data_IF_112375544327
#
_entry.id   IF_112375544327
#
_cell.length_a   1.000
_cell.length_b   1.000
_cell.length_c   1.000
_cell.angle_alpha   90.00
_cell.angle_beta   90.00
_cell.angle_gamma   90.00
#
_symmetry.space_group_name_H-M   'P 1'
#
loop_
_entity.id
_entity.type
_entity.pdbx_description
1 polymer ?
#
# COMPACT_ATOMS: atom_id res chain seq x y z
N UNK A 1 27.69 -20.35 -6.27
CA UNK A 1 26.27 -20.54 -6.16
C UNK A 1 25.69 -19.72 -7.01
N UNK A 2 24.90 -19.18 -7.79
CA UNK A 2 24.02 -18.84 -8.59
C UNK A 2 23.00 -17.90 -7.53
N UNK A 3 23.05 -16.46 -7.29
CA UNK A 3 21.75 -15.68 -7.07
C UNK A 3 20.54 -15.54 -7.60
N UNK A 4 19.71 -15.87 -6.89
CA UNK A 4 18.35 -15.51 -7.60
C UNK A 4 17.68 -14.44 -7.62
N UNK A 5 17.33 -14.20 -9.38
CA UNK A 5 16.68 -13.08 -9.05
C UNK A 5 15.93 -12.24 -8.67
N UNK A 6 15.18 -11.76 -7.89
CA UNK A 6 14.49 -10.98 -6.83
C UNK A 6 14.31 -9.51 -7.45
N UNK A 7 12.82 -9.17 -7.80
CA UNK A 7 12.66 -8.36 -8.02
C UNK A 7 11.83 -7.24 -6.88
N UNK A 8 12.55 -6.38 -6.51
CA UNK A 8 12.72 -5.65 -4.76
C UNK A 8 11.65 -4.20 -5.21
N UNK A 9 11.04 -3.77 -4.62
CA UNK A 9 10.56 -2.32 -4.32
C UNK A 9 11.90 -1.34 -4.20
N UNK A 10 11.45 -0.37 -4.47
CA UNK A 10 12.40 0.83 -3.77
C UNK A 10 12.51 1.33 -2.25
N UNK A 11 13.10 1.50 -1.48
CA UNK A 11 13.07 1.56 0.08
C UNK A 11 13.27 2.79 -0.15
N UNK A 12 12.91 3.65 0.66
CA UNK A 12 13.24 5.30 1.55
C UNK A 12 14.21 5.02 2.19
N UNK A 13 14.99 4.35 3.20
CA UNK A 13 16.16 4.06 3.64
C UNK A 13 16.00 3.25 4.78
N UNK A 14 16.56 3.24 5.76
CA UNK A 14 16.82 2.10 6.99
C UNK A 14 15.64 2.63 7.31
N UNK A 15 15.24 1.22 8.09
CA UNK A 15 13.48 1.31 8.82
C UNK A 15 14.25 1.87 10.12
N UNK A 16 13.56 3.06 10.79
CA UNK A 16 14.29 2.66 12.62
C UNK A 16 13.43 2.47 13.48
N UNK A 17 11.64 2.53 13.31
CA UNK A 17 10.68 2.67 13.90
C UNK A 17 9.86 1.43 14.42
N UNK A 18 9.99 0.88 15.14
CA UNK A 18 9.01 -0.64 15.48
C UNK A 18 7.32 -0.25 15.19
N UNK A 19 7.16 -1.33 14.23
CA UNK A 19 5.77 -1.21 13.56
C UNK A 19 4.57 -1.24 14.84
N UNK A 20 3.68 -0.38 15.01
CA UNK A 20 2.42 -0.82 15.91
C UNK A 20 2.18 -1.95 15.84
N UNK A 21 1.73 -2.62 14.66
CA UNK A 21 0.64 -3.97 14.80
C UNK A 21 1.56 -5.13 15.41
N UNK A 22 2.71 -4.64 16.84
CA UNK A 22 3.49 -6.32 16.95
C UNK A 22 2.65 -6.93 17.64
N UNK A 23 1.65 -5.83 18.16
CA UNK A 23 0.50 -6.27 19.30
C UNK A 23 -0.55 -7.25 18.85
N UNK A 24 -0.85 -6.92 17.73
CA UNK A 24 -2.08 -6.97 16.98
C UNK A 24 -2.00 -8.43 16.05
N UNK A 25 -0.75 -8.75 15.23
CA UNK A 25 -0.24 -9.43 14.47
C UNK A 25 0.66 -10.70 14.83
N UNK A 26 0.97 -11.74 14.42
CA UNK A 26 1.76 -13.02 14.83
C UNK A 26 3.00 -12.78 13.30
N UNK A 27 2.87 -12.25 12.44
CA UNK A 27 3.39 -12.71 11.09
C UNK A 27 3.93 -11.26 10.47
N UNK A 28 5.03 -11.34 10.60
CA UNK A 28 5.75 -10.45 9.73
C UNK A 28 6.53 -10.80 8.56
N UNK A 29 6.76 -9.74 7.53
CA UNK A 29 7.09 -10.44 6.47
C UNK A 29 8.39 -9.73 6.22
N UNK A 30 9.85 -10.28 6.20
CA UNK A 30 11.23 -9.98 6.53
C UNK A 30 12.17 -10.24 5.48
N UNK A 31 11.87 -9.69 4.24
CA UNK A 31 12.52 -10.68 2.89
C UNK A 31 12.59 -12.05 2.31
N UNK A 32 11.23 -12.63 2.54
CA UNK A 32 10.46 -13.23 1.91
C UNK A 32 10.63 -12.96 0.28
N UNK A 33 10.06 -13.74 -0.29
CA UNK A 33 9.83 -13.81 -2.00
C UNK A 33 8.99 -15.10 -2.44
N UNK A 34 8.09 -14.83 -3.58
CA UNK A 34 7.34 -15.72 -4.12
C UNK A 34 7.91 -16.00 -5.86
N UNK A 35 7.87 -17.02 -6.22
CA UNK A 35 8.04 -17.10 -7.46
C UNK A 35 7.46 -16.57 -8.48
N UNK A 36 7.65 -16.22 -9.23
CA UNK A 36 7.30 -15.62 -10.63
C UNK A 36 7.02 -16.89 -11.25
N UNK A 37 5.99 -18.14 -11.69
CA UNK A 37 6.44 -18.42 -12.78
C UNK A 37 4.70 -18.04 -13.21
N UNK A 38 4.54 -17.79 -14.56
CA UNK A 38 3.64 -17.82 -15.15
C UNK A 38 3.07 -19.26 -15.97
N UNK A 39 4.01 -20.31 -16.25
CA UNK A 39 3.49 -21.42 -17.16
C UNK A 39 4.44 -22.49 -16.87
N UNK A 40 3.62 -23.56 -17.19
CA UNK A 40 4.80 -24.77 -17.18
C UNK A 40 6.09 -24.04 -17.91
N UNK A 41 7.28 -24.47 -17.57
CA UNK A 41 8.26 -24.32 -18.19
C UNK A 41 9.09 -26.18 -18.22
N UNK A 42 9.44 -26.33 -19.18
CA UNK A 42 10.25 -27.66 -19.79
C UNK A 42 10.83 -27.67 -18.63
N UNK A 43 11.38 -28.73 -17.17
CA UNK A 43 12.10 -28.86 -16.34
C UNK A 43 13.43 -28.80 -16.96
N UNK A 44 13.90 -29.24 -18.19
CA UNK A 44 14.89 -29.45 -19.17
C UNK A 44 15.86 -27.73 -18.96
N UNK A 45 15.05 -27.02 -19.01
CA UNK A 45 15.31 -25.67 -19.05
C UNK A 45 15.36 -24.50 -17.80
N UNK A 46 15.29 -25.18 -16.58
CA UNK A 46 15.87 -24.70 -15.49
C UNK A 46 16.66 -25.97 -14.68
N UNK A 47 17.81 -25.69 -15.27
CA UNK A 47 18.99 -26.04 -15.02
C UNK A 47 19.36 -25.36 -13.45
N UNK A 48 19.42 -24.37 -13.33
CA UNK A 48 19.80 -23.08 -11.98
C UNK A 48 18.63 -22.02 -11.71
N UNK A 49 18.95 -22.11 -10.79
CA UNK A 49 18.21 -21.46 -9.18
C UNK A 49 18.14 -20.07 -9.58
N UNK A 50 18.78 -19.48 -10.75
CA UNK A 50 18.85 -17.89 -11.19
C UNK A 50 17.95 -17.90 -12.42
N UNK A 51 17.16 -18.91 -12.94
CA UNK A 51 16.73 -18.77 -13.67
C UNK A 51 15.10 -19.02 -13.46
N UNK A 52 15.08 -18.31 -11.98
CA UNK A 52 13.44 -18.33 -11.82
C UNK A 52 13.48 -17.00 -11.09
N UNK A 53 12.84 -16.19 -11.32
CA UNK A 53 12.42 -14.68 -10.97
C UNK A 53 11.37 -14.62 -9.80
N UNK A 54 11.98 -13.75 -8.70
CA UNK A 54 10.80 -13.96 -7.82
C UNK A 54 10.25 -12.02 -7.26
N UNK A 55 9.27 -12.02 -6.60
CA UNK A 55 8.93 -10.88 -6.70
C UNK A 55 8.55 -11.10 -4.60
N UNK A 56 9.25 -10.15 -4.27
CA UNK A 56 9.15 -9.81 -2.44
C UNK A 56 7.68 -9.40 -2.55
N UNK A 57 7.45 -10.03 -1.46
CA UNK A 57 6.31 -10.57 -0.58
C UNK A 57 6.15 -8.81 -0.04
N UNK A 58 4.85 -8.77 0.01
CA UNK A 58 4.13 -7.57 0.24
C UNK A 58 3.51 -8.26 1.62
N UNK A 59 3.38 -7.29 2.69
CA UNK A 59 2.74 -7.12 4.07
C UNK A 59 3.68 -6.59 5.07
N UNK A 60 3.20 -6.22 6.57
CA UNK A 60 2.93 -5.61 7.63
C UNK A 60 4.77 -6.17 8.22
N UNK A 61 5.61 -5.14 7.92
CA UNK A 61 7.22 -5.44 8.50
C UNK A 61 7.40 -5.44 9.92
N UNK A 62 8.02 -5.35 10.61
CA UNK A 62 8.50 -5.45 12.18
C UNK A 62 9.14 -4.08 12.29
N UNK A 63 9.65 -4.00 11.16
CA UNK A 63 10.40 -1.98 11.36
C UNK A 63 9.52 -1.26 9.85
N UNK A 64 8.97 0.05 10.53
CA UNK A 64 8.50 1.07 9.26
C UNK A 64 9.79 2.40 9.16
N UNK A 65 9.63 2.91 8.60
CA UNK A 65 10.37 3.82 8.01
C UNK A 65 9.68 5.51 8.25
N UNK A 66 8.44 5.38 8.59
CA UNK A 66 7.90 6.78 9.31
C UNK A 66 7.51 6.48 10.60
N UNK A 67 7.81 7.72 11.27
CA UNK A 67 7.05 7.85 12.83
C UNK A 67 5.48 7.76 12.41
N UNK A 68 4.77 6.85 13.13
CA UNK A 68 3.29 7.15 12.35
C UNK A 68 2.34 8.26 13.02
N UNK A 69 2.61 9.06 14.06
CA UNK A 69 2.29 10.11 15.30
C UNK A 69 2.78 11.64 13.92
N UNK A 70 3.42 11.28 13.50
CA UNK A 70 4.32 12.63 12.37
C UNK A 70 3.37 12.60 10.82
N UNK A 71 3.50 11.39 10.64
CA UNK A 71 3.47 11.14 8.91
C UNK A 71 1.59 11.97 8.96
N UNK A 72 1.35 12.59 7.89
CA UNK A 72 -0.20 12.70 6.94
C UNK A 72 0.25 11.84 5.92
N UNK A 73 -1.28 11.44 5.64
CA UNK A 73 -1.38 9.85 4.44
C UNK A 73 -2.14 11.14 3.66
N UNK A 74 -1.93 10.72 2.44
CA UNK A 74 -2.58 11.59 0.90
C UNK A 74 -3.25 9.92 -0.01
N UNK A 75 -4.66 10.56 -0.06
CA UNK A 75 -5.28 9.65 -0.89
C UNK A 75 -5.53 9.78 -2.57
N UNK A 76 -5.37 9.70 -2.98
CA UNK A 76 -5.71 10.37 -4.50
C UNK A 76 -6.19 9.19 -5.53
N UNK A 77 -7.41 9.63 -6.04
CA UNK A 77 -8.08 8.18 -6.91
C UNK A 77 -8.28 8.83 -8.87
N UNK A 78 -6.88 8.55 -9.90
CA UNK A 78 -7.00 8.60 -10.93
C UNK A 78 -7.93 7.69 -12.51
N UNK A 79 -8.06 8.92 -12.84
CA UNK A 79 -8.64 7.60 -14.42
C UNK A 79 -10.36 7.65 -14.46
N UNK A 80 -10.37 6.43 -14.98
CA UNK A 80 -11.57 6.24 -14.93
C UNK A 80 -12.47 5.30 -13.77
N UNK A 81 -13.62 5.64 -13.67
CA UNK A 81 -14.06 5.24 -12.36
C UNK A 81 -14.18 3.44 -12.67
N UNK A 82 -13.67 2.99 -11.53
CA UNK A 82 -14.39 1.18 -11.29
C UNK A 82 -14.88 0.82 -10.11
N UNK A 83 -15.79 -0.26 -9.89
CA UNK A 83 -16.08 -0.62 -8.62
C UNK A 83 -14.85 -1.05 -7.78
N UNK A 84 -15.07 -0.34 -6.00
CA UNK A 84 -13.91 -1.35 -5.34
C UNK A 84 -12.85 0.43 -5.09
N UNK A 85 -13.31 1.68 -5.60
CA UNK A 85 -12.54 2.63 -5.48
C UNK A 85 -12.74 3.04 -3.59
N UNK A 86 -14.01 2.86 -3.51
CA UNK A 86 -14.17 3.70 -2.28
C UNK A 86 -14.26 2.07 -1.00
N UNK A 87 -14.33 1.27 -1.48
CA UNK A 87 -13.27 -0.08 -0.40
C UNK A 87 -11.83 0.57 -0.04
N UNK A 88 -11.08 0.52 -1.30
CA UNK A 88 -9.91 0.93 -0.83
C UNK A 88 -9.47 2.04 -0.31
N UNK A 89 -10.84 3.18 -0.74
CA UNK A 89 -10.20 4.52 0.53
C UNK A 89 -10.66 4.36 1.59
N UNK A 90 -11.52 3.74 1.89
CA UNK A 90 -11.94 2.85 3.42
C UNK A 90 -10.83 2.47 4.61
N UNK A 91 -10.61 1.08 3.26
CA UNK A 91 -9.55 -0.41 3.41
C UNK A 91 -8.14 0.89 4.32
N UNK A 92 -7.26 1.93 3.27
CA UNK A 92 -6.68 2.62 3.65
C UNK A 92 -6.73 3.43 4.81
N UNK A 93 -8.12 3.83 5.35
CA UNK A 93 -8.28 5.28 5.96
C UNK A 93 -8.17 4.23 7.30
N UNK A 94 -9.12 3.62 7.62
CA UNK A 94 -8.55 2.61 8.48
C UNK A 94 -7.53 1.98 9.00
N UNK A 95 -7.47 1.38 8.26
CA UNK A 95 -5.72 1.02 8.35
C UNK A 95 -4.89 1.63 8.64
N UNK A 96 -4.64 3.15 8.29
CA UNK A 96 -4.06 4.22 8.54
C UNK A 96 -4.14 4.81 9.95
N UNK A 97 -5.34 5.36 10.43
CA UNK A 97 -5.86 5.74 11.81
C UNK A 97 -5.84 4.47 12.64
N UNK A 98 -6.23 3.31 12.52
CA UNK A 98 -6.77 2.72 13.58
C UNK A 98 -5.79 1.63 14.00
N UNK A 99 -5.02 1.16 12.81
CA UNK A 99 -4.24 0.07 12.90
C UNK A 99 -2.42 0.91 13.15
N UNK A 100 -2.40 2.00 12.53
CA UNK A 100 -0.72 2.60 12.87
C UNK A 100 -0.78 3.69 13.16
N UNK A 101 -2.00 4.79 13.62
CA UNK A 101 -2.33 5.34 14.94
C UNK A 101 -1.74 6.36 14.12
N UNK A 102 -1.76 6.57 12.89
CA UNK A 102 -1.19 7.89 12.26
C UNK A 102 -2.54 8.84 12.54
N UNK A 103 -2.16 10.53 12.47
CA UNK A 103 -3.07 11.29 12.99
C UNK A 103 -3.88 11.64 12.16
N UNK A 104 -3.46 12.02 10.82
CA UNK A 104 -4.34 12.68 9.63
C UNK A 104 -4.21 11.76 8.66
N UNK A 105 -5.66 11.77 7.38
CA UNK A 105 -5.42 11.42 6.60
C UNK A 105 -6.12 12.19 5.76
N UNK A 106 -5.73 12.86 4.33
CA UNK A 106 -6.34 13.38 3.35
C UNK A 106 -6.70 13.19 2.49
N UNK A 107 -7.89 13.13 1.41
CA UNK A 107 -8.47 12.93 0.49
C UNK A 107 -8.49 14.25 -0.24
N UNK A 108 -7.44 13.44 -1.49
CA UNK A 108 -7.32 15.06 -2.69
C UNK A 108 -8.82 14.61 -3.82
N UNK A 109 -9.57 15.38 -4.37
CA UNK A 109 -10.84 15.16 -4.93
C UNK A 109 -10.09 15.43 -6.64
N UNK A 110 -10.55 15.29 -7.80
CA UNK A 110 -10.74 15.11 -8.94
C UNK A 110 -8.91 14.60 -9.77
N UNK A 111 -9.04 13.63 -9.37
CA UNK A 111 -7.30 12.96 -9.30
C UNK A 111 -5.90 13.93 -9.14
N UNK A 112 -5.31 13.99 -10.03
CA UNK A 112 -4.24 14.69 -9.99
C UNK A 112 -4.50 16.82 -9.69
N UNK A 113 -5.52 17.14 -10.42
CA UNK A 113 -6.04 17.86 -10.43
C UNK A 113 -6.03 18.91 -8.79
N UNK A 114 -6.54 17.79 -7.93
CA UNK A 114 -6.81 18.45 -6.72
C UNK A 114 -5.37 18.24 -5.69
N UNK A 115 -4.21 18.22 -6.36
CA UNK A 115 -2.79 18.62 -6.00
C UNK A 115 -2.25 19.51 -6.77
N UNK A 116 -3.15 20.26 -7.32
CA UNK A 116 -2.82 21.85 -8.41
C UNK A 116 -3.13 22.53 -7.07
N UNK A 117 -2.41 23.72 -6.39
CA UNK A 117 -3.04 24.43 -5.77
C UNK A 117 -3.94 25.41 -6.41
N UNK A 118 -3.76 25.74 -7.72
CA UNK A 118 -4.60 26.65 -8.65
C UNK A 118 -6.52 26.61 -9.22
N UNK A 119 -6.25 25.15 -8.76
CA UNK A 119 -7.46 25.06 -9.11
C UNK A 119 -8.31 24.98 -7.36
N UNK A 120 -7.58 25.47 -6.24
CA UNK A 120 -7.90 25.77 -4.41
C UNK A 120 -9.41 24.66 -4.34
N UNK A 121 -8.44 23.23 -4.73
CA UNK A 121 -9.29 22.35 -4.07
C UNK A 121 -8.44 21.48 -3.22
N UNK A 122 -9.07 22.40 -1.93
CA UNK A 122 -8.14 21.88 -0.57
C UNK A 122 -9.12 20.21 -0.41
N UNK A 123 -8.00 19.04 0.12
CA UNK A 123 -8.02 18.36 0.21
C UNK A 123 -9.40 18.09 1.59
N UNK A 124 -10.04 16.95 1.25
CA UNK A 124 -10.73 16.57 2.41
C UNK A 124 -10.78 15.64 3.90
N UNK A 125 -10.34 15.86 5.18
CA UNK A 125 -9.93 15.18 6.09
C UNK A 125 -11.25 13.85 6.18
N UNK A 126 -10.29 12.13 6.15
CA UNK A 126 -10.93 11.41 5.85
C UNK A 126 -10.98 10.51 7.30
N UNK A 127 -12.08 10.35 7.91
CA UNK A 127 -12.04 9.74 9.17
C UNK A 127 -12.56 8.43 8.87
N UNK A 128 -12.58 7.52 10.00
CA UNK A 128 -13.66 6.30 10.60
C UNK A 128 -14.88 6.55 10.11
N UNK A 129 -15.57 7.62 10.41
CA UNK A 129 -16.78 8.13 10.89
C UNK A 129 -17.25 8.60 9.23
N UNK A 130 -16.59 9.14 8.10
CA UNK A 130 -16.76 9.84 7.51
C UNK A 130 -16.57 8.59 6.00
N UNK A 131 -15.92 7.60 6.16
CA UNK A 131 -15.64 6.43 5.26
C UNK A 131 -15.89 5.27 5.71
N UNK A 132 -17.13 4.91 6.83
CA UNK A 132 -18.08 4.02 7.05
C UNK A 132 -18.41 3.49 6.16
N UNK A 133 -19.58 3.87 5.43
CA UNK A 133 -20.42 3.49 4.64
C UNK A 133 -19.65 3.64 3.21
N UNK A 134 -18.98 4.13 2.61
CA UNK A 134 -18.82 4.40 1.43
C UNK A 134 -18.18 3.32 0.45
N UNK A 135 -18.18 2.10 1.14
CA UNK A 135 -17.99 0.36 0.19
C UNK A 135 -19.09 0.58 -0.38
N UNK A 136 -20.33 0.63 0.13
CA UNK A 136 -21.86 0.45 -0.44
C UNK A 136 -22.23 1.60 -1.87
N UNK A 137 -21.19 2.54 -2.04
CA UNK A 137 -21.73 3.26 -3.35
C UNK A 137 -20.65 3.37 -4.22
N UNK A 138 -21.39 3.38 -5.47
CA UNK A 138 -20.60 3.15 -6.65
C UNK A 138 -19.37 4.28 -6.82
N UNK A 139 -18.15 4.25 -7.53
CA UNK A 139 -17.35 5.18 -7.74
C UNK A 139 -16.63 5.51 -6.94
N UNK A 140 -15.85 6.91 -6.89
CA UNK A 140 -14.94 7.28 -5.32
C UNK A 140 -15.72 8.50 -4.82
N UNK A 141 -15.22 9.02 -3.77
CA UNK A 141 -16.22 10.17 -3.01
C UNK A 141 -15.33 10.92 -3.00
N UNK A 142 -13.95 10.49 -3.56
CA UNK A 142 -13.36 12.17 -4.28
C UNK A 142 -12.93 12.49 -5.73
N UNK A 143 -14.31 12.76 -5.78
CA UNK A 143 -14.32 13.00 -7.33
C UNK A 143 -14.85 14.53 -6.94
#
# INVERSE_FOLDING_TARGET
MSTPKIIRAESLGEPTYDSPLKEDILRFYNGEAVACIDRTKDLGALENIADIEYFELAGPREKIFFNPEEVTVGIVTCGGLCPGLNDVIRALTFCSLESYGVKRVLGFKYGYEGLVAKYYHYPIELTTDNTDEIHEKGGTILK
#
